data_IF_513918719975
#
_entry.id   IF_513918719975
#
_cell.length_a   1.000
_cell.length_b   1.000
_cell.length_c   1.000
_cell.angle_alpha   90.00
_cell.angle_beta   90.00
_cell.angle_gamma   90.00
#
_symmetry.space_group_name_H-M   'P 1'
#
loop_
_entity.id
_entity.type
_entity.pdbx_description
1 polymer ?
#
# COMPACT_ATOMS: atom_id res chain seq x y z
N UNK A 1 6.73 6.14 -23.59
CA UNK A 1 6.79 4.53 -22.65
C UNK A 1 8.38 4.25 -22.53
N UNK A 2 8.65 4.32 -21.41
CA UNK A 2 10.17 4.41 -20.79
C UNK A 2 10.52 3.16 -20.30
N UNK A 3 11.26 1.91 -20.54
CA UNK A 3 11.44 0.40 -20.05
C UNK A 3 13.17 0.41 -19.94
N UNK A 4 13.13 0.39 -18.72
CA UNK A 4 14.63 0.05 -18.35
C UNK A 4 14.46 -1.06 -16.88
N UNK A 5 16.01 -1.67 -16.27
CA UNK A 5 15.95 -1.94 -15.18
C UNK A 5 16.30 -0.48 -13.81
N UNK A 6 16.70 0.20 -14.26
CA UNK A 6 16.69 1.35 -13.43
C UNK A 6 16.61 2.48 -13.88
N UNK A 7 15.40 3.35 -13.46
CA UNK A 7 14.94 4.80 -13.68
C UNK A 7 15.18 5.47 -12.75
N UNK A 8 16.19 6.55 -12.83
CA UNK A 8 16.32 7.38 -11.89
C UNK A 8 15.78 8.68 -12.61
N UNK A 9 15.20 9.60 -11.63
CA UNK A 9 14.70 10.80 -12.02
C UNK A 9 15.12 11.69 -10.96
N UNK A 10 15.94 12.31 -10.80
CA UNK A 10 16.41 13.14 -9.96
C UNK A 10 16.41 14.61 -10.15
N UNK A 11 15.93 15.47 -9.53
CA UNK A 11 15.99 16.97 -9.44
C UNK A 11 16.76 17.51 -8.01
N UNK A 12 17.49 19.33 -8.06
CA UNK A 12 17.81 19.58 -6.61
C UNK A 12 16.24 20.58 -6.83
N UNK A 13 16.23 21.33 -7.66
CA UNK A 13 14.95 22.47 -7.44
C UNK A 13 14.19 22.48 -8.60
N UNK A 14 12.85 21.98 -8.49
CA UNK A 14 11.93 22.15 -9.48
C UNK A 14 10.83 20.98 -9.47
N UNK A 15 10.13 20.95 -9.77
CA UNK A 15 9.30 19.70 -10.50
C UNK A 15 9.37 18.74 -11.30
N UNK A 16 9.14 17.55 -10.68
CA UNK A 16 8.95 16.42 -11.53
C UNK A 16 7.49 16.25 -12.15
N UNK A 17 6.90 15.95 -13.47
CA UNK A 17 6.13 16.18 -14.02
C UNK A 17 5.70 15.04 -14.98
N UNK A 18 4.80 13.96 -14.42
CA UNK A 18 4.40 12.85 -14.99
C UNK A 18 3.36 13.00 -15.85
N UNK A 19 3.58 13.20 -17.39
CA UNK A 19 3.12 13.94 -18.43
C UNK A 19 1.49 12.32 -18.62
N UNK A 20 0.77 13.33 -18.92
CA UNK A 20 -0.29 12.23 -19.57
C UNK A 20 0.11 11.30 -19.75
N UNK A 21 -0.53 10.16 -19.65
CA UNK A 21 -0.68 8.65 -20.41
C UNK A 21 1.04 8.57 -20.27
N UNK A 22 1.72 9.05 -19.58
CA UNK A 22 2.88 8.51 -19.73
C UNK A 22 3.41 7.17 -18.83
N UNK A 23 4.18 6.15 -19.00
CA UNK A 23 4.51 5.35 -18.36
C UNK A 23 5.99 5.18 -18.44
N UNK A 24 6.24 4.48 -17.23
CA UNK A 24 7.95 4.29 -17.06
C UNK A 24 7.62 2.35 -15.90
N UNK A 25 8.65 2.18 -16.66
CA UNK A 25 8.57 0.33 -16.31
C UNK A 25 10.21 -0.17 -15.99
N UNK A 26 10.41 -0.27 -14.34
CA UNK A 26 11.37 -0.42 -13.81
C UNK A 26 11.33 -1.78 -13.53
N UNK A 27 12.43 -2.51 -14.28
CA UNK A 27 12.30 -4.47 -13.69
C UNK A 27 13.08 -4.12 -12.48
N UNK A 28 13.82 -3.30 -12.17
CA UNK A 28 14.55 -3.42 -10.68
C UNK A 28 13.96 -2.42 -9.65
N UNK A 29 14.43 -0.95 -10.24
CA UNK A 29 14.12 0.15 -9.21
C UNK A 29 13.71 1.32 -9.99
N UNK A 30 12.18 1.99 -9.52
CA UNK A 30 12.14 3.12 -10.03
C UNK A 30 12.23 4.19 -8.81
N UNK A 31 12.99 5.02 -9.35
CA UNK A 31 13.99 6.13 -8.23
C UNK A 31 13.20 7.88 -8.92
N UNK A 32 12.43 8.32 -7.72
CA UNK A 32 11.81 9.70 -8.33
C UNK A 32 12.38 10.79 -6.94
N UNK A 33 13.15 11.40 -7.27
CA UNK A 33 13.38 12.46 -6.23
C UNK A 33 13.32 13.96 -6.34
N UNK A 34 13.20 14.73 -5.66
CA UNK A 34 13.24 16.00 -5.25
C UNK A 34 13.60 16.79 -4.35
N UNK A 35 14.46 17.71 -4.16
CA UNK A 35 14.59 18.41 -2.66
C UNK A 35 14.01 19.76 -3.07
N UNK A 36 13.66 20.38 -3.60
CA UNK A 36 12.34 21.80 -3.32
C UNK A 36 12.05 21.47 -4.88
N UNK A 37 10.61 20.50 -4.26
CA UNK A 37 9.76 20.75 -5.48
C UNK A 37 8.72 19.80 -5.23
N UNK A 38 7.46 19.64 -6.22
CA UNK A 38 6.84 18.34 -5.84
C UNK A 38 7.00 17.26 -6.93
N UNK A 39 6.20 15.97 -6.54
CA UNK A 39 6.30 15.04 -7.71
C UNK A 39 4.97 15.06 -8.08
N UNK A 40 4.34 15.10 -9.43
CA UNK A 40 3.00 15.39 -9.87
C UNK A 40 2.86 14.72 -10.79
N UNK A 41 1.57 14.07 -11.18
CA UNK A 41 1.14 13.08 -12.21
C UNK A 41 -0.34 13.76 -12.94
N UNK A 42 0.01 13.47 -13.85
CA UNK A 42 -0.93 13.38 -14.95
C UNK A 42 -2.01 12.48 -14.97
N UNK A 43 -3.51 12.48 -15.21
CA UNK A 43 -4.09 11.42 -15.36
C UNK A 43 -3.86 10.42 -16.39
N UNK A 44 -4.01 9.20 -16.32
CA UNK A 44 -3.88 8.13 -17.36
C UNK A 44 -2.23 7.47 -17.18
N UNK A 45 -1.04 8.41 -16.54
CA UNK A 45 0.24 7.89 -16.13
C UNK A 45 0.43 6.95 -15.50
N UNK A 46 1.08 5.85 -15.50
CA UNK A 46 1.64 4.68 -15.21
C UNK A 46 2.79 4.31 -14.28
N UNK A 47 3.09 4.01 -13.37
CA UNK A 47 4.36 4.11 -12.82
C UNK A 47 4.74 2.70 -12.00
N UNK A 48 5.66 1.59 -12.39
CA UNK A 48 5.80 0.55 -12.28
C UNK A 48 7.31 0.49 -11.87
N UNK A 49 7.42 -0.16 -11.04
CA UNK A 49 8.85 -0.77 -10.44
C UNK A 49 8.63 -1.59 -9.30
N UNK A 50 9.52 -2.96 -9.55
CA UNK A 50 9.71 -4.02 -8.70
C UNK A 50 10.07 -2.90 -7.72
N UNK A 51 10.58 -2.67 -6.97
CA UNK A 51 10.79 -1.39 -5.97
C UNK A 51 10.73 0.14 -6.76
N UNK A 52 9.68 0.92 -5.86
CA UNK A 52 9.53 2.19 -6.30
C UNK A 52 10.16 3.09 -5.03
N UNK A 53 10.36 3.88 -5.17
CA UNK A 53 11.16 4.80 -4.13
C UNK A 53 11.03 6.58 -4.69
N UNK A 54 10.01 7.11 -4.13
CA UNK A 54 9.38 8.24 -4.28
C UNK A 54 9.65 9.70 -3.03
N UNK A 55 10.59 10.55 -3.49
CA UNK A 55 10.47 11.51 -2.09
C UNK A 55 10.23 12.90 -2.70
N UNK A 56 9.53 13.84 -2.24
CA UNK A 56 9.33 15.13 -2.39
C UNK A 56 10.01 15.87 -1.14
N UNK A 57 11.18 16.04 -1.25
CA UNK A 57 12.05 17.06 0.67
C UNK A 57 11.14 17.66 0.84
N UNK A 58 11.03 18.95 0.16
CA UNK A 58 10.40 20.45 0.35
C UNK A 58 8.76 20.30 -0.82
N UNK A 59 8.00 19.28 -0.41
CA UNK A 59 7.31 19.10 -1.32
C UNK A 59 6.07 18.68 -0.90
N UNK A 60 5.46 18.21 -2.37
CA UNK A 60 4.22 16.78 -2.07
C UNK A 60 4.10 15.73 -2.83
N UNK A 61 3.72 14.94 -2.93
CA UNK A 61 3.32 13.31 -3.89
C UNK A 61 2.20 13.79 -4.62
N UNK A 62 2.13 14.04 -5.73
CA UNK A 62 0.11 14.05 -5.57
C UNK A 62 0.11 13.91 -7.38
N UNK A 63 -0.63 13.47 -7.78
CA UNK A 63 -1.98 13.37 -8.58
C UNK A 63 -2.65 11.99 -9.08
N UNK A 64 -3.11 11.94 -10.25
CA UNK A 64 -4.03 9.78 -10.28
C UNK A 64 -3.32 9.36 -10.97
N UNK A 65 -1.73 9.67 -11.57
CA UNK A 65 -0.54 8.16 -11.83
C UNK A 65 -1.03 7.26 -10.63
N UNK A 66 -1.57 5.63 -11.61
CA UNK A 66 -1.72 4.35 -10.75
C UNK A 66 0.09 3.60 -10.93
N UNK A 67 0.24 3.84 -9.21
CA UNK A 67 1.39 3.09 -8.81
C UNK A 67 1.23 1.80 -8.96
N UNK A 68 2.23 1.09 -9.16
CA UNK A 68 1.87 -0.65 -9.48
C UNK A 68 3.25 -1.01 -8.22
N UNK A 69 2.38 -1.14 -7.23
CA UNK A 69 3.34 -2.07 -6.05
C UNK A 69 3.64 -3.50 -6.14
N UNK A 70 4.53 -3.83 -6.66
CA UNK A 70 4.67 -5.50 -6.68
C UNK A 70 5.52 -5.97 -5.85
N UNK A 71 6.37 -5.43 -5.33
CA UNK A 71 7.17 -6.04 -4.13
C UNK A 71 7.46 -4.77 -3.11
N UNK A 72 7.91 -3.91 -3.41
CA UNK A 72 7.95 -2.36 -2.53
C UNK A 72 7.69 -1.00 -3.35
N UNK A 73 7.19 -0.42 -2.36
CA UNK A 73 6.40 0.90 -2.98
C UNK A 73 6.63 2.00 -1.70
N UNK A 74 7.46 2.86 -1.61
CA UNK A 74 7.91 3.96 -0.79
C UNK A 74 7.81 5.29 -1.47
N UNK A 75 7.30 6.08 -0.65
CA UNK A 75 6.83 7.72 -0.69
C UNK A 75 7.20 7.98 0.30
N UNK A 76 7.58 9.47 0.44
CA UNK A 76 7.62 10.47 1.57
C UNK A 76 7.79 12.09 1.31
N UNK A 77 7.01 12.91 2.09
CA UNK A 77 6.70 14.08 1.87
C UNK A 77 7.27 14.50 3.45
N UNK A 78 8.50 15.01 3.60
CA UNK A 78 8.86 15.15 5.22
C UNK A 78 8.20 16.41 5.50
N UNK A 79 7.90 17.38 4.16
CA UNK A 79 7.89 19.27 4.45
C UNK A 79 6.55 19.20 3.75
N UNK A 80 5.47 18.10 3.22
CA UNK A 80 4.49 18.41 2.34
C UNK A 80 3.12 17.26 2.48
N UNK A 81 2.92 17.07 1.30
CA UNK A 81 1.32 15.90 1.47
C UNK A 81 1.61 14.71 0.31
N UNK A 82 0.87 13.56 0.90
CA UNK A 82 1.13 12.64 -0.44
C UNK A 82 -0.35 12.43 -0.61
N UNK A 83 -0.83 12.46 -2.08
CA UNK A 83 -2.32 11.90 -2.80
C UNK A 83 -1.86 10.93 -3.72
N UNK A 84 -1.79 9.60 -3.43
CA UNK A 84 -1.87 8.30 -4.54
C UNK A 84 -2.89 7.22 -4.93
N UNK A 85 -2.65 6.94 -5.72
CA UNK A 85 -3.30 5.91 -6.29
C UNK A 85 -2.73 4.71 -6.55
N UNK A 86 -2.65 3.46 -5.66
CA UNK A 86 -1.70 2.35 -5.95
C UNK A 86 -2.60 0.97 -6.55
N UNK A 87 -1.84 0.83 -7.33
CA UNK A 87 -2.61 -1.13 -7.85
C UNK A 87 -1.24 -1.90 -6.63
N UNK A 88 -2.10 -2.92 -5.95
CA UNK A 88 -1.39 -3.80 -5.41
C UNK A 88 -1.36 -4.90 -6.41
N UNK A 89 0.03 -5.84 -7.71
CA UNK A 89 -0.16 -6.91 -7.97
C UNK A 89 1.03 -8.04 -7.77
N UNK A 90 0.17 -9.32 -8.15
CA UNK A 90 0.99 -10.37 -7.85
C UNK A 90 2.49 -9.97 -8.56
N UNK A 91 3.97 -10.20 -7.44
CA UNK A 91 4.80 -10.04 -8.10
C UNK A 91 5.19 -10.63 -9.77
N UNK A 92 5.68 -10.07 -10.68
CA UNK A 92 5.86 -10.75 -11.56
C UNK A 92 7.45 -11.70 -11.31
N UNK A 93 7.26 -12.65 -11.51
CA UNK A 93 8.50 -13.38 -11.61
C UNK A 93 9.79 -13.27 -12.14
N UNK A 94 10.06 -12.05 -12.31
CA UNK A 94 10.68 -11.62 -13.08
C UNK A 94 12.12 -11.62 -12.73
N UNK A 95 13.05 -12.68 -13.17
CA UNK A 95 14.57 -12.43 -12.49
C UNK A 95 15.13 -12.08 -10.80
N UNK A 96 14.31 -12.82 -9.93
CA UNK A 96 14.93 -13.51 -8.59
C UNK A 96 15.03 -14.69 -8.59
N UNK A 97 16.37 -15.21 -8.42
CA UNK A 97 16.20 -16.79 -8.34
C UNK A 97 14.82 -17.25 -7.44
N UNK A 98 14.36 -18.39 -7.75
CA UNK A 98 13.03 -18.46 -7.27
C UNK A 98 13.81 -19.30 -5.87
N UNK A 99 15.00 -19.91 -5.48
CA UNK A 99 15.33 -19.70 -4.08
C UNK A 99 15.59 -18.85 -3.22
N UNK A 100 15.87 -17.69 -3.64
CA UNK A 100 15.66 -16.30 -2.87
C UNK A 100 14.68 -15.61 -2.69
N UNK A 101 13.57 -15.69 -3.56
CA UNK A 101 12.32 -15.08 -3.29
C UNK A 101 11.82 -16.29 -2.40
N UNK A 102 11.41 -17.35 -2.23
CA UNK A 102 10.97 -18.31 -1.66
C UNK A 102 11.33 -18.39 -0.04
N UNK A 103 12.81 -17.94 0.01
CA UNK A 103 13.86 -17.92 1.27
C UNK A 103 13.68 -16.62 2.53
N UNK A 104 12.92 -15.63 1.93
CA UNK A 104 12.93 -14.61 2.37
C UNK A 104 10.99 -14.29 3.00
N UNK A 105 10.63 -13.97 3.93
CA UNK A 105 9.27 -13.45 3.78
C UNK A 105 8.71 -12.13 3.48
N UNK A 106 9.78 -11.47 3.37
CA UNK A 106 9.69 -10.46 2.42
C UNK A 106 9.12 -10.77 0.55
N UNK A 107 9.67 -11.59 0.24
CA UNK A 107 9.51 -12.11 -0.88
C UNK A 107 8.14 -12.48 -1.11
N UNK A 108 6.95 -12.77 -0.58
CA UNK A 108 5.85 -13.16 -0.35
C UNK A 108 4.42 -12.14 -0.32
N UNK A 109 5.29 -10.60 -0.11
CA UNK A 109 4.20 -9.83 0.53
C UNK A 109 4.78 -8.71 -0.04
N UNK A 110 3.51 -7.67 -0.90
CA UNK A 110 3.84 -6.30 -1.08
C UNK A 110 4.41 -5.53 0.33
N UNK A 111 5.04 -4.61 0.11
CA UNK A 111 4.95 -3.60 1.08
C UNK A 111 4.79 -2.13 0.63
N UNK A 112 4.06 -1.62 1.45
CA UNK A 112 3.81 -0.19 0.91
C UNK A 112 3.82 1.22 1.77
N UNK A 113 4.71 1.91 1.85
CA UNK A 113 5.36 2.73 3.25
C UNK A 113 4.56 4.25 2.59
N UNK A 114 4.11 4.97 3.27
CA UNK A 114 3.36 6.24 3.31
C UNK A 114 4.04 7.18 4.45
N UNK A 115 4.96 8.10 4.24
CA UNK A 115 5.42 9.12 5.29
C UNK A 115 5.40 10.70 5.18
N UNK A 116 4.53 11.57 5.54
CA UNK A 116 4.58 12.87 5.11
C UNK A 116 4.40 13.70 6.47
N UNK A 117 4.95 14.84 6.35
CA UNK A 117 4.53 15.98 7.62
C UNK A 117 2.78 16.54 7.75
N UNK A 118 2.38 16.92 6.42
CA UNK A 118 1.06 16.87 6.11
C UNK A 118 0.31 15.93 5.76
N UNK A 119 -0.99 15.83 4.93
CA UNK A 119 -2.16 14.97 4.86
C UNK A 119 -1.64 13.66 3.76
N UNK A 120 -1.94 12.12 4.14
CA UNK A 120 -1.78 11.12 3.14
C UNK A 120 -3.07 10.62 2.81
N UNK A 121 -3.65 10.76 1.40
CA UNK A 121 -4.34 9.88 1.46
C UNK A 121 -3.93 9.01 -0.23
N UNK A 122 -4.12 7.59 0.47
CA UNK A 122 -3.65 6.36 -0.36
C UNK A 122 -5.49 5.92 -0.78
N UNK A 123 -5.40 5.67 -1.97
CA UNK A 123 -6.45 4.84 -2.68
C UNK A 123 -6.09 3.64 -3.45
N UNK A 124 -5.92 2.48 -2.69
CA UNK A 124 -5.95 1.09 -3.21
C UNK A 124 -7.16 0.84 -4.46
N UNK A 125 -6.78 1.05 -5.75
CA UNK A 125 -7.52 1.17 -6.73
C UNK A 125 -7.71 -0.74 -7.36
N UNK A 126 -6.77 -1.26 -7.19
CA UNK A 126 -7.04 -2.60 -7.66
C UNK A 126 -6.18 -3.50 -6.53
N UNK A 127 -6.29 -4.42 -5.98
CA UNK A 127 -5.33 -5.66 -5.38
C UNK A 127 -6.07 -6.51 -6.01
N UNK A 128 -4.53 -7.73 -6.31
CA UNK A 128 -5.07 -8.86 -6.55
C UNK A 128 -5.60 -9.80 -5.61
N UNK A 129 -6.67 -10.46 -5.20
CA UNK A 129 -6.74 -11.72 -4.65
C UNK A 129 -5.77 -12.24 -3.95
N UNK A 130 -5.59 -12.70 -3.13
CA UNK A 130 -4.48 -13.50 -2.37
C UNK A 130 -2.88 -13.14 -2.39
N UNK A 131 -2.59 -11.68 -2.40
CA UNK A 131 -1.28 -10.88 -2.61
C UNK A 131 -1.68 -10.35 -0.86
N UNK A 132 -0.59 -10.99 -0.23
CA UNK A 132 -0.78 -9.71 1.03
C UNK A 132 0.20 -8.95 0.95
N UNK A 133 -0.47 -7.75 1.32
CA UNK A 133 -0.33 -6.23 1.36
C UNK A 133 -0.13 -6.02 3.01
N UNK A 134 1.06 -5.37 2.98
CA UNK A 134 1.56 -4.70 4.31
C UNK A 134 1.42 -2.99 4.18
N UNK A 135 0.61 -2.36 4.21
CA UNK A 135 0.53 -0.66 4.18
C UNK A 135 0.84 -0.01 5.55
N UNK A 136 1.59 0.99 5.32
CA UNK A 136 1.63 2.01 6.37
C UNK A 136 1.70 3.06 5.83
N UNK A 137 0.56 3.90 6.55
CA UNK A 137 0.42 5.72 6.02
C UNK A 137 0.36 6.29 7.64
N UNK A 138 1.50 7.00 7.60
CA UNK A 138 1.70 7.68 8.33
C UNK A 138 2.11 9.45 8.42
N UNK A 139 1.56 10.36 9.03
CA UNK A 139 1.65 11.72 8.68
C UNK A 139 1.59 12.05 10.90
N UNK A 140 2.32 13.22 10.40
CA UNK A 140 2.71 14.44 11.77
C UNK A 140 1.84 15.28 12.49
N UNK A 141 1.20 16.05 11.43
CA UNK A 141 0.29 16.55 11.73
C UNK A 141 -1.07 16.86 11.02
N UNK A 142 -1.02 16.39 10.10
CA UNK A 142 -2.25 15.91 8.97
C UNK A 142 -2.99 15.07 9.12
N UNK A 143 -4.43 14.49 8.55
CA UNK A 143 -5.18 13.86 8.45
C UNK A 143 -4.75 12.32 6.95
N UNK A 144 -4.59 11.40 7.89
CA UNK A 144 -4.68 10.50 7.04
C UNK A 144 -5.48 9.44 6.69
N UNK A 145 -5.91 9.21 5.46
CA UNK A 145 -6.94 8.51 4.85
C UNK A 145 -6.51 7.58 4.15
N UNK A 146 -6.54 5.99 4.29
CA UNK A 146 -6.88 4.85 3.85
C UNK A 146 -7.53 4.50 2.74
N UNK A 147 -7.77 3.97 1.60
CA UNK A 147 -8.92 3.59 0.76
C UNK A 147 -8.61 2.00 0.18
N UNK A 148 -9.15 0.81 0.86
CA UNK A 148 -8.86 -0.25 -0.09
C UNK A 148 -9.87 -0.58 -0.75
N UNK A 149 -9.74 -1.43 -2.10
CA UNK A 149 -10.31 -2.24 -2.51
C UNK A 149 -11.31 -2.89 -1.95
N UNK A 150 -12.66 -3.91 -2.29
CA UNK A 150 -13.04 -4.83 -2.55
C UNK A 150 -12.22 -6.29 -1.95
N UNK A 151 -11.39 -6.30 -2.48
CA UNK A 151 -10.64 -7.37 -2.48
C UNK A 151 -9.61 -7.68 -1.39
N UNK A 152 -9.57 -6.41 -0.40
CA UNK A 152 -8.73 -6.73 0.49
C UNK A 152 -9.20 -7.72 1.50
N UNK A 153 -8.35 -8.34 2.16
CA UNK A 153 -8.40 -9.42 3.76
C UNK A 153 -7.39 -9.02 4.24
N UNK A 154 -7.94 -8.72 5.77
CA UNK A 154 -6.50 -8.76 6.18
C UNK A 154 -6.61 -8.02 7.89
N UNK A 155 -5.91 -7.31 8.88
CA UNK A 155 -5.71 -6.69 9.83
C UNK A 155 -5.71 -5.09 9.19
N UNK A 156 -6.54 -4.72 9.63
CA UNK A 156 -6.77 -2.84 9.72
C UNK A 156 -6.07 -2.58 11.05
N UNK A 157 -5.43 -1.47 11.28
CA UNK A 157 -4.77 -0.35 12.41
C UNK A 157 -5.11 0.75 12.03
N UNK A 158 -5.73 1.51 12.61
CA UNK A 158 -6.11 3.14 12.33
C UNK A 158 -5.68 3.75 13.97
N UNK A 159 -4.63 4.88 14.23
CA UNK A 159 -3.85 5.82 15.32
C UNK A 159 -4.27 6.89 14.92
N UNK A 160 -4.75 7.81 15.70
CA UNK A 160 -4.50 9.21 15.69
C UNK A 160 -5.39 9.85 16.97
N UNK A 161 -5.48 11.39 16.97
CA UNK A 161 -6.30 12.09 17.71
C UNK A 161 -7.89 11.81 17.77
N UNK A 162 -8.56 11.74 16.41
CA UNK A 162 -9.91 10.48 15.93
C UNK A 162 -9.28 10.06 15.30
N UNK A 163 -10.42 8.72 15.29
CA UNK A 163 -9.94 7.60 14.65
C UNK A 163 -11.53 6.56 14.06
N UNK A 164 -11.42 6.68 12.56
CA UNK A 164 -12.35 6.05 11.91
C UNK A 164 -12.21 4.87 10.66
N UNK A 165 -12.72 3.76 11.13
CA UNK A 165 -12.57 2.28 10.15
C UNK A 165 -14.03 1.87 10.12
N UNK A 166 -14.48 1.88 8.38
CA UNK A 166 -15.62 1.98 8.19
C UNK A 166 -15.62 0.94 6.57
N UNK A 167 -16.72 0.20 6.32
CA UNK A 167 -16.78 -0.73 5.01
C UNK A 167 -17.95 -0.08 5.04
N UNK A 168 -17.94 0.19 3.45
CA UNK A 168 -18.98 0.13 2.15
C UNK A 168 -19.02 -1.07 1.25
N UNK A 169 -20.20 -1.41 0.63
CA UNK A 169 -20.45 -2.06 -0.65
C UNK A 169 -19.46 -3.49 -0.34
N UNK A 170 -18.78 -3.94 0.87
CA UNK A 170 -18.38 -5.19 0.70
C UNK A 170 -18.91 -6.37 0.17
N UNK A 171 -18.44 -6.80 -0.65
CA UNK A 171 -18.86 -8.59 -1.62
C UNK A 171 -19.82 -9.26 0.00
N UNK A 172 -20.83 -9.69 -0.61
CA UNK A 172 -21.89 -10.65 0.32
C UNK A 172 -21.23 -11.76 1.41
N UNK A 173 -20.76 -11.61 2.12
CA UNK A 173 -19.99 -13.09 2.72
C UNK A 173 -18.82 -12.03 3.90
N UNK A 174 -18.82 -10.95 3.53
CA UNK A 174 -17.25 -9.85 4.13
C UNK A 174 -17.91 -9.13 4.85
N UNK A 175 -17.10 -9.28 6.37
CA UNK A 175 -17.81 -8.38 7.23
C UNK A 175 -16.49 -7.49 7.57
N UNK A 176 -16.51 -6.45 8.56
CA UNK A 176 -15.30 -5.90 9.44
C UNK A 176 -15.50 -6.40 10.83
N UNK A 177 -14.88 -7.60 10.97
CA UNK A 177 -14.37 -7.75 12.54
C UNK A 177 -13.75 -7.04 13.73
N UNK A 178 -14.14 -6.37 14.51
CA UNK A 178 -13.67 -5.64 15.53
C UNK A 178 -12.79 -6.65 16.17
N UNK A 179 -11.49 -6.35 16.20
CA UNK A 179 -10.71 -6.32 17.06
C UNK A 179 -10.41 -5.82 18.51
N UNK A 180 -10.39 -4.71 18.55
CA UNK A 180 -9.80 -3.78 19.80
C UNK A 180 -10.47 -2.82 19.66
N UNK A 181 -10.96 -1.69 20.58
CA UNK A 181 -11.67 -0.35 20.46
C UNK A 181 -11.29 0.33 21.32
N UNK A 182 -10.12 1.34 21.67
CA UNK A 182 -9.71 1.68 22.73
C UNK A 182 -9.70 3.70 22.01
N UNK A 183 -11.07 4.00 21.77
CA UNK A 183 -11.01 5.25 20.70
C UNK A 183 -11.20 6.35 22.45
N UNK A 184 -11.17 5.77 23.70
CA UNK A 184 -11.58 6.47 24.89
C UNK A 184 -9.91 7.14 25.12
N UNK A 185 -9.08 6.65 24.48
CA UNK A 185 -7.58 6.84 25.21
C UNK A 185 -7.09 7.80 24.09
N UNK A 186 -5.65 7.85 24.42
CA UNK A 186 -4.75 9.50 23.89
C UNK A 186 -3.36 8.94 23.71
N UNK A 187 -3.15 8.60 22.47
CA UNK A 187 -3.71 8.50 21.15
C UNK A 187 -4.95 7.30 20.83
N UNK A 188 -5.96 7.99 20.47
CA UNK A 188 -7.31 7.09 20.11
C UNK A 188 -6.81 5.68 18.87
N UNK A 189 -6.93 4.94 19.13
CA UNK A 189 -6.62 3.27 18.36
C UNK A 189 -8.04 2.24 18.31
N UNK A 190 -7.94 1.78 17.32
CA UNK A 190 -9.03 0.81 16.37
C UNK A 190 -8.23 0.15 15.52
N UNK A 191 -8.65 -1.32 15.92
CA UNK A 191 -8.23 -2.45 15.35
C UNK A 191 -8.95 -3.36 14.92
N UNK A 192 -9.32 -3.99 13.69
CA UNK A 192 -10.67 -4.60 13.27
C UNK A 192 -9.53 -5.64 12.10
N UNK A 193 -10.47 -7.07 11.70
CA UNK A 193 -10.04 -7.89 10.66
C UNK A 193 -11.44 -7.69 9.46
N UNK A 194 -10.80 -7.24 8.03
CA UNK A 194 -11.92 -8.34 7.21
C UNK A 194 -11.44 -9.53 6.96
N UNK A 195 -12.98 -10.22 7.46
CA UNK A 195 -13.37 -11.71 7.05
C UNK A 195 -14.34 -12.54 6.20
N UNK A 196 -14.15 -13.24 6.07
CA UNK A 196 -15.27 -13.63 5.35
C UNK A 196 -16.12 -14.37 6.19
N UNK A 197 -17.28 -14.55 5.78
CA UNK A 197 -18.19 -15.71 6.26
C UNK A 197 -17.97 -17.07 6.19
N UNK A 198 -17.70 -17.95 7.04
CA UNK A 198 -17.05 -19.48 6.67
C UNK A 198 -18.32 -19.96 5.75
N UNK A 199 -19.58 -19.66 5.79
CA UNK A 199 -20.57 -19.94 4.83
C UNK A 199 -20.72 -19.58 4.05
N UNK A 200 -20.15 -18.49 3.45
CA UNK A 200 -19.70 -17.44 2.24
C UNK A 200 -18.89 -17.74 1.41
N UNK A 201 -17.95 -18.42 2.47
CA UNK A 201 -16.27 -18.99 1.66
C UNK A 201 -16.94 -20.05 0.70
N UNK A 202 -16.91 -19.81 -0.58
CA UNK A 202 -16.92 -21.07 -1.64
C UNK A 202 -16.11 -22.24 -0.95
N UNK A 203 -15.78 -23.23 -1.56
CA UNK A 203 -14.76 -24.14 -1.81
C UNK A 203 -13.31 -23.15 -1.43
N UNK A 204 -12.80 -23.56 -0.60
CA UNK A 204 -10.98 -22.49 -1.19
C UNK A 204 -10.55 -22.59 -2.29
N UNK A 205 -9.85 -21.66 -2.92
CA UNK A 205 -9.24 -21.58 -4.36
C UNK A 205 -8.34 -22.93 -3.83
N UNK A 206 -8.65 -24.15 -4.89
CA UNK A 206 -7.44 -25.02 -4.68
C UNK A 206 -5.95 -24.87 -4.69
N UNK A 207 -5.39 -24.60 -3.11
CA UNK A 207 -4.21 -24.37 -3.74
C UNK A 207 -3.46 -25.40 -4.96
N UNK A 208 -2.37 -24.91 -5.59
CA UNK A 208 -1.67 -25.52 -6.76
C UNK A 208 -0.81 -26.51 -5.52
N UNK A 209 -1.10 -27.88 -5.54
CA UNK A 209 -0.26 -28.89 -4.72
C UNK A 209 1.29 -28.53 -5.06
N UNK A 210 1.90 -27.95 -6.34
CA UNK A 210 3.17 -27.89 -6.64
C UNK A 210 3.61 -26.42 -6.00
N UNK A 211 3.09 -25.79 -5.19
CA UNK A 211 3.43 -24.72 -4.69
C UNK A 211 3.96 -25.14 -3.11
N UNK A 212 5.05 -25.37 -2.91
CA UNK A 212 5.46 -25.60 -1.64
C UNK A 212 5.13 -24.31 -0.67
N UNK A 213 3.99 -24.45 0.34
CA UNK A 213 4.00 -23.25 1.10
C UNK A 213 4.81 -23.57 2.49
N UNK A 214 6.16 -23.39 2.42
CA UNK A 214 6.59 -23.75 3.59
C UNK A 214 6.79 -22.41 4.68
N UNK A 215 5.23 -23.35 5.87
CA UNK A 215 4.28 -22.20 7.17
C UNK A 215 5.70 -22.78 8.27
N UNK A 216 6.14 -21.94 8.66
CA UNK A 216 6.68 -22.19 9.83
C UNK A 216 5.77 -22.75 10.85
N UNK A 217 6.55 -24.00 11.65
CA UNK A 217 5.35 -24.65 13.13
C UNK A 217 4.72 -24.05 13.76
N UNK A 218 3.52 -23.99 13.77
CA UNK A 218 2.58 -23.38 14.53
C UNK A 218 1.91 -21.60 13.87
N UNK A 219 2.38 -21.06 12.80
CA UNK A 219 1.48 -20.08 12.25
C UNK A 219 0.96 -20.61 11.37
N UNK A 220 -0.29 -20.00 11.30
CA UNK A 220 -1.26 -20.35 10.38
C UNK A 220 -1.15 -19.41 9.01
N UNK A 221 -2.01 -20.08 7.70
CA UNK A 221 -1.80 -19.66 6.83
C UNK A 221 -2.31 -17.49 7.12
N UNK A 222 -3.16 -17.97 7.88
CA UNK A 222 -3.85 -16.10 8.11
C UNK A 222 -2.58 -15.38 9.13
N UNK A 223 -1.81 -15.95 9.47
CA UNK A 223 -0.45 -15.11 10.52
C UNK A 223 0.22 -14.38 9.10
N UNK A 224 0.27 -14.63 8.19
CA UNK A 224 0.74 -14.30 6.76
C UNK A 224 -0.15 -13.20 5.99
N UNK A 225 -1.26 -12.33 6.73
CA UNK A 225 -2.18 -11.91 6.29
C UNK A 225 -1.75 -10.29 5.47
N UNK A 226 -2.56 -10.03 4.79
CA UNK A 226 -2.35 -8.55 4.41
C UNK A 226 -2.93 -7.75 5.98
N UNK A 227 -1.93 -6.25 6.18
CA UNK A 227 -2.00 -5.22 7.00
C UNK A 227 -2.22 -4.31 6.54
N UNK A 228 -2.70 -3.58 7.09
CA UNK A 228 -2.88 -1.93 6.89
C UNK A 228 -2.93 -1.07 8.62
N UNK A 229 -2.25 -0.10 8.19
CA UNK A 229 -1.70 0.61 9.77
C UNK A 229 -1.83 1.87 8.92
N UNK A 230 -2.98 2.89 9.47
CA UNK A 230 -2.73 4.48 9.12
C UNK A 230 -2.37 5.14 10.41
N UNK A 231 -1.69 5.79 10.98
CA UNK A 231 -1.36 6.27 11.59
C UNK A 231 -0.94 8.23 11.95
N UNK A 232 -1.70 8.97 12.64
CA UNK A 232 -1.62 10.50 12.61
C UNK A 232 -1.09 10.77 13.87
N UNK A 233 -0.13 11.54 14.47
CA UNK A 233 0.16 11.95 15.23
C UNK A 233 -0.93 12.89 16.15
N UNK A 234 -1.22 13.97 15.29
CA UNK A 234 -2.17 15.14 15.40
C UNK A 234 -3.42 15.40 15.06
N UNK A 235 -3.84 14.70 13.81
CA UNK A 235 -4.75 14.73 13.06
C UNK A 235 -5.99 12.80 13.23
N UNK A 236 -6.58 13.34 12.38
CA UNK A 236 -7.54 12.55 12.32
C UNK A 236 -6.77 10.94 10.99
N UNK A 237 -7.22 9.40 11.88
CA UNK A 237 -6.43 8.64 11.02
C UNK A 237 -7.57 7.69 10.30
N UNK A 238 -7.81 7.03 9.58
CA UNK A 238 -9.48 6.71 8.96
C UNK A 238 -8.82 5.58 7.77
N UNK A 239 -9.53 4.41 8.23
CA UNK A 239 -9.47 3.22 6.89
C UNK A 239 -10.81 2.97 6.36
N UNK A 240 -11.00 2.69 4.73
CA UNK A 240 -12.08 2.53 4.04
C UNK A 240 -12.11 0.99 3.63
N UNK A 241 -13.12 0.10 3.48
CA UNK A 241 -12.79 -0.65 2.61
C UNK A 241 -13.78 -0.84 1.91
N UNK A 242 -14.06 -0.66 0.38
CA UNK A 242 -14.75 -0.09 -0.82
C UNK A 242 -15.17 -1.65 -1.42
#
# INVERSE_FOLDING_TARGET
QLYANFIYMTTEKGRISLLERASAHASKLLHLSTSDGSIESKPGSIMYGTKAVVTANNGSVTGPALWHANFSLAMSAPHGHIDAAVAVQKPALVDVPYDDFLRTEQGRRVEAQFAAHGNVSIKYVEQTPGVPLKSTASSEVGHVNVVHDSNYEGKLRVQGAQVHLSSSQMPLGRHLAPVDDHRSESPAWLASHVVWDEQARGPAPKMDPSTPVHLEPGKSPLDYGAESHATSKEGTASIFVT
#
